data_IF_290064026711
#
_entry.id   IF_290064026711
#
_cell.length_a   1.000
_cell.length_b   1.000
_cell.length_c   1.000
_cell.angle_alpha   90.00
_cell.angle_beta   90.00
_cell.angle_gamma   90.00
#
_symmetry.space_group_name_H-M   'P 1'
#
loop_
_entity.id
_entity.type
_entity.pdbx_description
1 polymer ?
#
# COMPACT_ATOMS: atom_id res chain seq x y z
N UNK A 1 1.70 1.98 -20.33
CA UNK A 1 0.93 1.90 -18.63
C UNK A 1 -0.12 1.36 -19.10
N UNK A 2 -1.07 0.13 -18.07
CA UNK A 2 -1.96 -0.28 -18.58
C UNK A 2 -3.13 0.10 -17.46
N UNK A 3 -3.19 1.23 -17.12
CA UNK A 3 -4.50 1.76 -16.11
C UNK A 3 -4.96 1.14 -15.12
N UNK A 4 -4.03 0.08 -14.35
CA UNK A 4 -4.02 -0.43 -13.37
C UNK A 4 -3.86 0.76 -11.79
N UNK A 5 -2.91 1.06 -12.01
CA UNK A 5 -2.91 2.50 -10.97
C UNK A 5 -4.09 3.52 -10.58
N UNK A 6 -4.52 3.79 -11.77
CA UNK A 6 -5.08 4.70 -11.68
C UNK A 6 -6.54 4.37 -11.22
N UNK A 7 -7.00 3.08 -12.01
CA UNK A 7 -8.30 2.34 -10.95
C UNK A 7 -8.22 2.13 -9.92
N UNK A 8 -6.72 1.73 -9.31
CA UNK A 8 -6.55 1.59 -7.69
C UNK A 8 -6.83 3.41 -6.98
N UNK A 9 -6.38 4.36 -7.55
CA UNK A 9 -6.44 5.60 -7.02
C UNK A 9 -7.97 5.94 -7.29
N UNK A 10 -8.67 5.53 -7.90
CA UNK A 10 -10.23 5.68 -7.90
C UNK A 10 -10.84 4.96 -7.27
N UNK A 11 -10.85 3.91 -7.00
CA UNK A 11 -10.81 2.32 -6.15
C UNK A 11 -10.53 3.69 -4.30
N UNK A 12 -9.75 3.71 -4.27
CA UNK A 12 -9.12 4.79 -3.02
C UNK A 12 -9.88 5.72 -2.92
N UNK A 13 -10.39 6.48 -3.96
CA UNK A 13 -11.07 8.25 -3.87
C UNK A 13 -12.98 7.58 -3.55
N UNK A 14 -13.26 6.49 -3.89
CA UNK A 14 -14.74 6.25 -3.59
C UNK A 14 -14.60 5.70 -2.20
N UNK A 15 -13.71 4.69 -1.83
CA UNK A 15 -13.54 4.42 -0.45
C UNK A 15 -13.96 5.53 0.44
N UNK A 16 -12.66 6.43 0.68
CA UNK A 16 -12.95 7.77 1.01
C UNK A 16 -14.16 8.69 1.18
N UNK A 17 -14.51 8.48 0.05
CA UNK A 17 -16.20 9.17 -0.22
C UNK A 17 -16.75 8.68 0.53
N UNK A 18 -16.70 7.41 0.95
CA UNK A 18 -17.46 7.11 1.45
C UNK A 18 -18.49 5.71 1.00
N UNK A 19 -17.84 5.69 -0.42
CA UNK A 19 -19.12 4.74 -1.14
C UNK A 19 -17.80 3.17 -1.13
N UNK A 20 -18.05 2.39 -0.10
CA UNK A 20 -17.36 0.76 -0.61
C UNK A 20 -17.78 -0.17 -1.37
N UNK A 21 -19.18 0.24 -2.03
CA UNK A 21 -19.48 -0.43 -3.07
C UNK A 21 -18.97 0.14 -4.40
N UNK A 22 -18.96 1.15 -4.46
CA UNK A 22 -18.67 1.78 -5.82
C UNK A 22 -16.64 1.23 -5.76
N UNK A 23 -16.11 1.56 -4.47
CA UNK A 23 -14.49 0.74 -4.55
C UNK A 23 -14.66 -0.68 -4.80
N UNK A 24 -15.29 -1.15 -4.04
CA UNK A 24 -15.56 -3.12 -4.62
C UNK A 24 -15.91 -3.36 -6.62
N UNK A 25 -16.58 -2.28 -6.21
CA UNK A 25 -17.21 -2.38 -8.37
C UNK A 25 -15.83 -2.24 -9.35
N UNK A 26 -14.93 -1.37 -8.64
CA UNK A 26 -13.86 -0.91 -9.75
C UNK A 26 -12.95 -2.00 -9.13
N UNK A 27 -12.86 -2.97 -7.82
CA UNK A 27 -11.31 -3.54 -7.74
C UNK A 27 -12.12 -4.74 -8.40
N UNK A 28 -13.18 -5.08 -8.68
CA UNK A 28 -13.70 -6.48 -9.28
C UNK A 28 -13.88 -6.30 -10.53
N UNK A 29 -14.25 -5.05 -11.22
CA UNK A 29 -13.50 -5.01 -13.15
C UNK A 29 -12.40 -4.77 -13.34
N UNK A 30 -10.73 -4.84 -12.18
CA UNK A 30 -10.28 -5.20 -12.75
C UNK A 30 -9.95 -6.56 -12.79
N UNK A 31 -9.84 -7.41 -11.75
CA UNK A 31 -10.26 -8.74 -11.79
C UNK A 31 -10.78 -9.32 -12.55
N UNK A 32 -11.76 -9.14 -13.57
CA UNK A 32 -12.69 -9.56 -13.92
C UNK A 32 -11.98 -8.77 -15.80
N UNK A 33 -11.03 -7.88 -15.99
CA UNK A 33 -10.53 -7.57 -16.71
C UNK A 33 -9.49 -8.67 -17.61
N UNK A 34 -10.11 -9.33 -18.58
CA UNK A 34 -9.60 -10.48 -19.61
C UNK A 34 -8.42 -9.78 -20.13
N UNK A 35 -8.31 -8.64 -20.95
CA UNK A 35 -7.12 -8.30 -21.40
C UNK A 35 -6.05 -8.14 -21.08
N UNK A 36 -6.74 -7.42 -19.59
CA UNK A 36 -5.64 -7.14 -19.02
C UNK A 36 -4.63 -8.37 -18.04
N UNK A 37 -5.78 -9.10 -17.84
CA UNK A 37 -5.03 -10.42 -17.62
C UNK A 37 -4.21 -11.55 -18.42
N UNK A 38 -4.37 -11.23 -19.58
CA UNK A 38 -3.47 -11.69 -20.48
C UNK A 38 -2.39 -11.11 -20.91
N UNK A 39 -3.02 -9.76 -20.66
CA UNK A 39 -1.34 -8.65 -20.69
C UNK A 39 -0.17 -9.07 -19.93
N UNK A 40 -0.40 -9.38 -18.67
CA UNK A 40 -0.17 -9.65 -17.60
C UNK A 40 0.32 -11.35 -17.20
N UNK A 41 -0.17 -12.27 -18.24
CA UNK A 41 0.66 -13.71 -18.04
C UNK A 41 -0.41 -14.30 -17.74
N UNK A 42 -1.49 -14.05 -17.04
CA UNK A 42 -2.69 -14.93 -15.88
C UNK A 42 -3.91 -15.06 -17.19
N UNK A 43 -3.99 -16.30 -17.21
CA UNK A 43 -5.58 -16.85 -17.85
C UNK A 43 -6.46 -15.84 -17.15
N UNK A 44 -7.41 -16.04 -18.66
CA UNK A 44 -8.59 -15.21 -18.07
C UNK A 44 -9.84 -15.74 -17.01
N UNK A 45 -10.31 -15.38 -16.32
CA UNK A 45 -11.16 -15.99 -14.85
C UNK A 45 -10.04 -16.43 -14.17
N UNK A 46 -9.25 -16.24 -14.02
CA UNK A 46 -7.78 -16.97 -13.18
C UNK A 46 -8.31 -16.11 -11.23
N UNK A 47 -8.86 -14.75 -10.90
CA UNK A 47 -9.37 -14.03 -10.14
C UNK A 47 -10.36 -14.01 -10.45
N UNK A 48 -11.12 -14.42 -9.00
CA UNK A 48 -12.61 -14.96 -8.72
C UNK A 48 -13.17 -13.57 -7.80
N UNK A 49 -13.83 -12.82 -8.19
CA UNK A 49 -14.58 -11.50 -7.28
C UNK A 49 -14.64 -11.83 -6.21
N UNK A 50 -14.57 -10.89 -5.45
CA UNK A 50 -14.07 -10.21 -4.32
C UNK A 50 -16.11 -10.05 -3.81
N UNK A 51 -16.06 -10.44 -1.88
CA UNK A 51 -17.45 -10.41 -1.62
C UNK A 51 -16.55 -8.66 -0.99
N UNK A 52 -17.56 -8.00 -0.84
CA UNK A 52 -17.29 -6.91 0.37
C UNK A 52 -17.16 -7.05 1.82
N UNK A 53 -15.78 -6.71 2.06
CA UNK A 53 -15.04 -6.58 3.62
C UNK A 53 -16.58 -5.68 4.66
N UNK A 54 -17.00 -6.53 5.37
CA UNK A 54 -18.07 -5.87 6.38
C UNK A 54 -17.91 -4.81 7.50
N UNK A 55 -16.61 -4.59 7.50
CA UNK A 55 -16.05 -3.90 8.13
C UNK A 55 -15.06 -2.64 7.21
N UNK A 56 -15.30 -1.13 7.84
CA UNK A 56 -14.57 -0.02 7.49
C UNK A 56 -12.70 -0.38 7.23
N UNK A 57 -12.44 -1.08 8.31
CA UNK A 57 -10.72 -1.38 8.48
C UNK A 57 -10.85 -2.31 7.79
N UNK A 58 -11.34 -3.40 7.26
CA UNK A 58 -11.59 -4.65 6.61
C UNK A 58 -11.74 -4.20 5.31
N UNK A 59 -12.34 -3.23 4.78
CA UNK A 59 -12.37 -2.32 3.10
C UNK A 59 -11.35 -2.21 2.89
N UNK A 60 -10.75 -1.16 3.86
CA UNK A 60 -9.51 -0.79 3.62
C UNK A 60 -8.31 -1.48 3.44
N UNK A 61 -8.19 -2.76 4.31
CA UNK A 61 -7.31 -4.00 4.02
C UNK A 61 -7.48 -4.41 2.70
N UNK A 62 -8.75 -4.82 2.14
CA UNK A 62 -8.95 -5.23 0.72
C UNK A 62 -8.30 -4.34 -0.04
N UNK A 63 -8.68 -3.31 -0.32
CA UNK A 63 -8.12 -2.50 -1.06
C UNK A 63 -6.57 -2.39 -1.26
N UNK A 64 -5.71 -2.22 -0.07
CA UNK A 64 -4.54 -2.24 0.02
C UNK A 64 -4.02 -3.62 -0.14
N UNK A 65 -4.30 -4.70 -0.07
CA UNK A 65 -4.31 -5.83 -0.41
C UNK A 65 -4.10 -5.99 -2.09
N UNK A 66 -5.44 -5.81 -2.90
CA UNK A 66 -5.63 -5.39 -4.08
C UNK A 66 -4.02 -4.41 -4.60
N UNK A 67 -3.72 -3.45 -3.81
CA UNK A 67 -3.04 -2.56 -4.27
C UNK A 67 -1.17 -2.77 -4.50
N UNK A 68 -1.51 -4.53 -3.65
CA UNK A 68 0.06 -4.36 -2.83
C UNK A 68 0.25 -5.98 -4.47
N UNK A 69 -0.94 -6.24 -4.52
CA UNK A 69 -0.41 -7.64 -5.37
C UNK A 69 -0.46 -7.24 -6.96
N UNK A 70 -1.03 -5.98 -7.62
CA UNK A 70 -1.00 -5.37 -8.53
C UNK A 70 -0.07 -4.28 -9.00
N UNK A 71 0.32 -3.68 -8.15
CA UNK A 71 1.38 -2.86 -7.75
C UNK A 71 2.67 -3.79 -7.33
N UNK A 72 2.72 -5.03 -7.21
CA UNK A 72 3.98 -6.03 -6.73
C UNK A 72 5.03 -5.63 -7.41
N UNK A 73 6.02 -5.40 -6.66
CA UNK A 73 7.87 -5.11 -7.50
C UNK A 73 7.62 -3.57 -8.65
N UNK A 74 6.75 -2.18 -8.37
CA UNK A 74 6.24 -1.28 -8.62
C UNK A 74 7.19 -0.34 -7.80
N UNK A 75 7.67 -0.36 -6.84
CA UNK A 75 7.69 0.56 -5.47
C UNK A 75 6.41 1.38 -5.25
N UNK A 76 5.49 0.65 -4.91
CA UNK A 76 4.51 1.72 -4.40
C UNK A 76 4.56 0.84 -2.62
N UNK A 77 4.80 -0.13 -2.41
CA UNK A 77 4.39 -1.21 -1.21
C UNK A 77 4.78 0.13 0.28
N UNK A 78 6.27 0.81 -0.03
CA UNK A 78 6.31 1.91 1.36
C UNK A 78 6.09 2.83 1.34
N UNK A 79 5.23 3.71 -0.05
CA UNK A 79 4.61 4.60 -0.11
C UNK A 79 3.10 4.60 0.48
N UNK A 80 2.18 3.14 0.35
CA UNK A 80 1.45 2.81 0.97
C UNK A 80 1.34 2.37 1.90
N UNK A 81 2.25 1.24 2.94
CA UNK A 81 2.68 1.32 4.12
C UNK A 81 2.33 2.65 5.16
N UNK A 82 3.35 3.39 4.35
CA UNK A 82 3.18 4.80 5.45
C UNK A 82 2.00 5.29 5.13
N UNK A 83 1.04 5.41 4.37
CA UNK A 83 -0.82 5.85 4.09
C UNK A 83 -1.31 5.24 5.21
N UNK A 84 -1.26 4.20 5.21
CA UNK A 84 -2.08 3.24 6.33
C UNK A 84 -2.04 3.62 7.61
N UNK A 85 -0.89 4.15 8.18
CA UNK A 85 -0.61 4.91 9.40
C UNK A 85 -1.14 6.05 8.98
N UNK A 86 -0.39 7.11 8.28
CA UNK A 86 -1.04 8.75 8.39
C UNK A 86 -2.32 9.19 7.77
N UNK A 87 -3.47 8.25 7.27
CA UNK A 87 -4.64 8.29 6.42
C UNK A 87 -6.05 7.77 6.87
N UNK A 88 -5.06 6.38 6.84
CA UNK A 88 -6.03 5.49 8.18
C UNK A 88 -5.71 4.87 9.54
N UNK A 89 -5.12 5.92 10.04
CA UNK A 89 -4.71 5.86 11.55
C UNK A 89 -4.35 4.31 11.86
N UNK A 90 -3.94 3.46 11.60
CA UNK A 90 -2.58 2.28 11.47
C UNK A 90 -1.78 2.28 12.42
N UNK A 91 -2.00 1.64 13.28
CA UNK A 91 -0.41 1.44 14.51
C UNK A 91 0.99 0.56 13.44
N UNK A 92 1.95 1.32 14.11
CA UNK A 92 3.31 0.90 12.94
C UNK A 92 3.58 -0.40 12.90
N UNK A 93 2.65 -1.20 14.10
CA UNK A 93 2.95 -2.65 14.28
C UNK A 93 2.49 -2.98 13.61
N UNK A 94 0.91 -2.99 13.55
CA UNK A 94 0.48 -3.66 12.39
C UNK A 94 0.61 -3.14 10.92
N UNK A 95 1.00 -3.02 10.31
CA UNK A 95 1.74 -2.20 8.85
C UNK A 95 3.25 -2.83 8.52
N UNK A 96 3.97 -2.26 9.70
CA UNK A 96 5.52 -2.93 9.38
C UNK A 96 5.99 -4.04 10.03
N UNK A 97 6.31 -4.82 8.60
CA UNK A 97 7.44 -6.04 9.94
C UNK A 97 7.84 -5.87 11.30
N UNK A 98 7.51 -6.16 12.59
CA UNK A 98 8.23 -6.09 13.64
C UNK A 98 8.59 -7.91 14.57
N UNK A 99 9.85 -7.48 15.41
CA UNK A 99 9.56 -8.66 15.93
C UNK A 99 11.36 -9.24 15.17
N UNK A 100 11.01 -10.42 15.62
CA UNK A 100 12.66 -11.36 15.11
C UNK A 100 12.45 -11.18 13.51
N UNK A 101 13.73 -10.74 12.95
CA UNK A 101 14.01 -10.66 11.86
C UNK A 101 14.18 -12.85 11.19
N UNK A 102 13.72 -12.59 10.05
CA UNK A 102 13.82 -14.43 9.40
C UNK A 102 15.48 -14.61 9.42
N UNK A 103 16.23 -13.53 9.30
CA UNK A 103 18.04 -13.67 8.70
C UNK A 103 18.57 -13.47 10.33
N UNK A 104 17.92 -13.67 11.36
CA UNK A 104 18.90 -13.37 12.49
C UNK A 104 18.53 -11.57 13.09
N UNK A 105 18.54 -11.25 14.29
CA UNK A 105 18.02 -10.01 14.79
C UNK A 105 16.68 -9.67 14.96
N UNK A 106 16.79 -8.48 15.19
CA UNK A 106 15.04 -7.83 15.16
C UNK A 106 14.85 -6.63 14.16
N UNK A 107 13.55 -6.74 13.69
CA UNK A 107 13.08 -5.86 12.78
C UNK A 107 13.25 -4.42 13.65
N UNK A 108 14.37 -3.11 13.36
CA UNK A 108 13.55 -1.76 13.52
C UNK A 108 12.71 -0.61 13.67
N UNK A 109 12.94 0.20 14.21
CA UNK A 109 11.65 0.87 13.95
C UNK A 109 11.48 1.88 12.91
N UNK A 110 12.37 1.92 11.90
CA UNK A 110 12.16 2.86 10.75
C UNK A 110 10.93 2.63 9.86
N UNK A 111 10.46 3.61 9.64
CA UNK A 111 9.38 3.91 8.62
C UNK A 111 10.16 4.49 7.45
N UNK A 112 11.10 5.02 7.67
CA UNK A 112 11.63 5.78 6.77
C UNK A 112 13.22 5.88 6.19
N UNK A 113 13.74 5.87 5.37
CA UNK A 113 15.48 5.99 5.38
C UNK A 113 15.81 7.75 5.82
N UNK A 114 16.94 7.31 6.69
CA UNK A 114 17.86 8.22 7.30
C UNK A 114 17.88 9.44 5.83
N UNK A 115 18.21 10.29 6.44
CA UNK A 115 19.16 11.76 5.34
C UNK A 115 20.60 10.97 5.64
N UNK A 116 21.20 11.04 4.37
CA UNK A 116 22.47 10.69 4.60
C UNK A 116 23.28 11.71 5.23
N UNK A 117 24.77 10.65 5.63
CA UNK A 117 25.32 11.53 6.67
C UNK A 117 26.17 12.93 5.98
N UNK A 118 26.32 12.78 4.99
CA UNK A 118 27.42 13.62 3.87
C UNK A 118 26.16 15.10 3.99
N UNK A 119 25.09 14.61 4.10
CA UNK A 119 24.03 16.48 4.53
C UNK A 119 24.26 17.21 6.02
N UNK A 120 24.69 16.30 6.83
CA UNK A 120 25.27 16.46 8.33
C UNK A 120 26.32 17.77 8.03
N UNK A 121 26.82 17.98 6.92
CA UNK A 121 27.96 19.07 6.87
C UNK A 121 27.06 20.63 6.13
N UNK A 122 25.85 19.92 6.09
CA UNK A 122 24.98 21.59 5.36
C UNK A 122 24.83 21.89 6.74
N UNK A 123 24.95 23.58 6.93
CA UNK A 123 24.54 24.43 8.03
C UNK A 123 23.06 24.68 8.22
N UNK A 124 22.17 24.26 7.61
CA UNK A 124 20.61 24.12 7.41
C UNK A 124 20.43 23.58 7.54
N UNK A 125 20.88 21.89 7.83
CA UNK A 125 20.19 20.64 8.07
C UNK A 125 20.16 20.56 10.04
N UNK A 126 19.27 20.40 10.46
CA UNK A 126 19.10 20.05 11.71
C UNK A 126 18.26 18.28 11.90
N UNK A 127 19.84 17.61 12.05
CA UNK A 127 19.38 16.08 12.08
C UNK A 127 18.15 15.71 13.23
N UNK A 128 17.81 16.28 14.14
CA UNK A 128 16.54 15.79 15.36
C UNK A 128 15.38 15.99 14.33
N UNK A 129 15.18 16.96 13.01
CA UNK A 129 13.71 16.72 12.44
C UNK A 129 13.52 15.59 11.59
N UNK A 130 14.41 15.06 11.26
CA UNK A 130 14.44 13.50 11.03
C UNK A 130 14.03 12.73 11.84
N UNK A 131 12.53 12.35 11.64
CA UNK A 131 11.91 11.84 12.61
C UNK A 131 11.63 10.29 11.67
N UNK A 132 12.53 9.38 11.89
CA UNK A 132 12.66 7.75 10.95
C UNK A 132 11.65 7.35 11.16
N UNK A 133 11.43 7.11 12.63
CA UNK A 133 10.38 5.81 13.16
C UNK A 133 8.40 6.89 13.13
N UNK A 134 8.35 7.65 12.64
CA UNK A 134 7.18 8.35 11.88
C UNK A 134 6.93 8.38 10.89
N UNK A 135 5.53 7.99 10.33
CA UNK A 135 5.63 7.71 9.24
C UNK A 135 4.59 9.07 8.33
#
# INVERSE_FOLDING_TARGET
ADGVEARLIEAEAALSAGDPVGALTILNALRSNTSLLSLRGYAAGSLAPLTLQPTAAGQVDQLFHERAYWLFLTSHRLGDLRRLIRQYGRSVNTVFPNGAYFKGGTYGTDVNVPVPQQEQNNQFYTPSSCKQDQA
#
